data_IF_437003899316
#
_entry.id   IF_437003899316
#
_cell.length_a   1.000
_cell.length_b   1.000
_cell.length_c   1.000
_cell.angle_alpha   90.00
_cell.angle_beta   90.00
_cell.angle_gamma   90.00
#
_symmetry.space_group_name_H-M   'P 1'
#
loop_
_entity.id
_entity.type
_entity.pdbx_description
1 polymer ?
2 non-polymer ?
3 water ?
#
# COMPACT_ATOMS: atom_id res chain seq x y z
N UNK A 2 -7.81 -13.23 -0.51
CA UNK A 2 -7.89 -12.23 0.55
C UNK A 2 -6.50 -11.85 1.05
N UNK A 3 -6.23 -10.55 1.12
CA UNK A 3 -4.93 -10.07 1.59
C UNK A 3 -4.83 -10.27 3.10
N UNK A 4 -3.91 -11.13 3.52
CA UNK A 4 -3.74 -11.43 4.94
C UNK A 4 -2.75 -10.49 5.62
N UNK A 5 -1.57 -10.31 5.02
CA UNK A 5 -0.53 -9.44 5.57
C UNK A 5 0.05 -8.59 4.45
N UNK A 6 0.22 -7.30 4.71
CA UNK A 6 0.85 -6.37 3.77
C UNK A 6 1.97 -5.65 4.48
N UNK A 7 3.17 -5.70 3.90
CA UNK A 7 4.36 -5.07 4.46
C UNK A 7 4.95 -4.14 3.40
N UNK A 8 5.19 -2.88 3.78
CA UNK A 8 5.75 -1.89 2.89
C UNK A 8 6.89 -1.16 3.57
N UNK A 9 8.02 -1.06 2.89
CA UNK A 9 9.19 -0.32 3.37
C UNK A 9 9.56 0.70 2.30
N UNK A 10 9.47 1.99 2.65
CA UNK A 10 9.71 3.07 1.68
C UNK A 10 10.45 4.19 2.39
N UNK A 11 11.75 4.31 2.11
CA UNK A 11 12.59 5.40 2.64
C UNK A 11 12.52 5.48 4.16
N UNK A 12 12.58 4.33 4.82
CA UNK A 12 12.58 4.27 6.26
C UNK A 12 11.23 4.12 6.91
N UNK A 13 10.15 4.32 6.17
CA UNK A 13 8.80 4.16 6.71
C UNK A 13 8.36 2.72 6.51
N UNK A 14 8.12 2.01 7.60
CA UNK A 14 7.67 0.61 7.57
C UNK A 14 6.19 0.58 7.90
N UNK A 15 5.40 -0.04 7.03
CA UNK A 15 3.96 -0.17 7.23
C UNK A 15 3.59 -1.64 7.20
N UNK A 16 2.89 -2.10 8.23
CA UNK A 16 2.40 -3.47 8.33
C UNK A 16 0.90 -3.42 8.55
N UNK A 17 0.14 -4.03 7.65
CA UNK A 17 -1.31 -4.08 7.75
C UNK A 17 -1.74 -5.50 8.12
N UNK A 18 -2.60 -5.60 9.14
CA UNK A 18 -3.12 -6.89 9.61
C UNK A 18 -4.48 -7.13 8.97
N UNK A 19 -4.52 -8.03 8.00
CA UNK A 19 -5.75 -8.44 7.37
C UNK A 19 -6.41 -9.66 7.96
N UNK A 20 -5.85 -10.21 9.04
CA UNK A 20 -6.40 -11.38 9.68
C UNK A 20 -7.56 -10.98 10.61
N UNK A 21 -8.10 -11.97 11.32
CA UNK A 21 -9.16 -11.75 12.28
C UNK A 21 -8.67 -11.69 13.72
N UNK A 22 -7.37 -11.86 13.94
CA UNK A 22 -6.79 -11.89 15.28
C UNK A 22 -5.58 -10.98 15.34
N UNK A 23 -5.23 -10.47 16.52
CA UNK A 23 -4.02 -9.64 16.64
C UNK A 23 -2.78 -10.43 16.29
N UNK A 24 -1.81 -9.71 15.71
CA UNK A 24 -0.54 -10.30 15.31
C UNK A 24 0.61 -9.52 15.91
N UNK A 25 1.70 -10.23 16.17
CA UNK A 25 2.91 -9.65 16.73
C UNK A 25 3.89 -9.30 15.61
N UNK A 26 4.42 -8.08 15.64
CA UNK A 26 5.33 -7.60 14.60
C UNK A 26 6.66 -7.25 15.26
N UNK A 27 7.74 -7.80 14.72
CA UNK A 27 9.09 -7.51 15.17
C UNK A 27 9.85 -6.85 14.04
N UNK A 28 10.39 -5.66 14.28
CA UNK A 28 11.15 -4.91 13.29
C UNK A 28 12.59 -4.81 13.78
N UNK A 29 13.52 -5.33 12.99
CA UNK A 29 14.94 -5.32 13.32
C UNK A 29 15.70 -4.55 12.25
N UNK A 30 16.50 -3.58 12.69
CA UNK A 30 17.29 -2.78 11.76
C UNK A 30 18.49 -2.20 12.51
N UNK A 31 19.69 -2.44 11.97
CA UNK A 31 20.90 -1.91 12.58
C UNK A 31 21.16 -2.42 13.97
N UNK A 32 20.83 -3.68 14.24
CA UNK A 32 21.06 -4.28 15.53
C UNK A 32 20.04 -3.92 16.61
N UNK A 33 19.03 -3.12 16.28
CA UNK A 33 18.00 -2.72 17.22
C UNK A 33 16.69 -3.41 16.86
N UNK A 34 16.07 -4.05 17.85
CA UNK A 34 14.84 -4.80 17.66
C UNK A 34 13.70 -4.13 18.43
N UNK A 35 12.62 -3.82 17.71
CA UNK A 35 11.42 -3.26 18.31
C UNK A 35 10.24 -4.17 17.97
N UNK A 36 9.36 -4.39 18.95
CA UNK A 36 8.24 -5.30 18.82
C UNK A 36 6.94 -4.55 19.03
N UNK A 37 5.91 -4.94 18.29
CA UNK A 37 4.61 -4.29 18.33
C UNK A 37 3.50 -5.34 18.22
N UNK A 38 2.31 -4.96 18.67
CA UNK A 38 1.10 -5.75 18.49
C UNK A 38 0.15 -4.98 17.60
N UNK A 39 -0.30 -5.62 16.53
CA UNK A 39 -1.17 -5.00 15.53
C UNK A 39 -2.53 -5.69 15.59
N UNK A 40 -3.58 -4.92 15.87
CA UNK A 40 -4.92 -5.47 15.93
C UNK A 40 -5.45 -5.74 14.53
N UNK A 41 -6.39 -6.67 14.39
CA UNK A 41 -6.95 -6.97 13.07
C UNK A 41 -7.60 -5.74 12.45
N UNK A 42 -7.42 -5.59 11.14
CA UNK A 42 -7.96 -4.46 10.43
C UNK A 42 -7.24 -3.14 10.65
N UNK A 43 -6.06 -3.17 11.25
CA UNK A 43 -5.29 -1.97 11.54
C UNK A 43 -3.92 -2.05 10.88
N UNK A 44 -3.32 -0.88 10.65
CA UNK A 44 -2.02 -0.77 10.03
C UNK A 44 -1.04 -0.13 11.00
N UNK A 45 0.12 -0.76 11.17
CA UNK A 45 1.19 -0.21 11.99
C UNK A 45 2.17 0.54 11.10
N UNK A 46 2.59 1.73 11.56
CA UNK A 46 3.55 2.54 10.84
C UNK A 46 4.72 2.87 11.75
N UNK A 47 5.93 2.52 11.31
CA UNK A 47 7.15 2.77 12.07
C UNK A 47 8.15 3.47 11.16
N UNK A 48 9.04 4.24 11.76
CA UNK A 48 10.08 4.97 11.04
C UNK A 48 11.45 4.39 11.37
N UNK A 49 12.30 4.27 10.35
CA UNK A 49 13.63 3.72 10.51
C UNK A 49 14.69 4.82 10.45
N UNK A 50 15.86 4.50 11.01
CA UNK A 50 16.99 5.42 10.96
C UNK A 50 17.51 5.53 9.51
N UNK A 51 18.10 6.66 9.15
CA UNK A 51 18.65 6.79 7.79
C UNK A 51 19.74 5.80 7.47
N UNK A 52 20.46 5.30 8.48
CA UNK A 52 21.51 4.32 8.26
C UNK A 52 20.98 2.89 8.17
N UNK A 53 19.68 2.68 8.36
CA UNK A 53 19.13 1.32 8.32
C UNK A 53 17.84 1.22 7.52
N UNK A 54 17.52 2.21 6.68
CA UNK A 54 16.31 2.13 5.88
C UNK A 54 16.44 1.10 4.76
N UNK A 55 17.65 0.87 4.27
CA UNK A 55 17.89 -0.12 3.22
C UNK A 55 18.32 -1.47 3.77
N UNK A 56 18.33 -1.64 5.10
CA UNK A 56 18.69 -2.91 5.73
C UNK A 56 17.76 -3.08 6.93
N UNK A 57 16.65 -3.78 6.72
CA UNK A 57 15.67 -3.99 7.77
C UNK A 57 14.98 -5.33 7.57
N UNK A 58 14.44 -5.87 8.65
CA UNK A 58 13.70 -7.13 8.63
C UNK A 58 12.40 -6.95 9.39
N UNK A 59 11.30 -7.38 8.78
CA UNK A 59 9.98 -7.33 9.39
C UNK A 59 9.49 -8.75 9.57
N UNK A 60 9.21 -9.13 10.82
CA UNK A 60 8.73 -10.46 11.16
C UNK A 60 7.34 -10.34 11.76
N UNK A 61 6.38 -11.09 11.20
CA UNK A 61 5.00 -11.05 11.63
C UNK A 61 4.61 -12.43 12.14
N UNK A 62 4.06 -12.48 13.35
CA UNK A 62 3.64 -13.72 13.99
C UNK A 62 2.14 -13.65 14.21
N UNK A 63 1.39 -14.45 13.46
CA UNK A 63 -0.06 -14.52 13.58
C UNK A 63 -0.41 -15.91 14.13
N UNK A 64 -0.46 -16.00 15.46
CA UNK A 64 -0.74 -17.27 16.11
C UNK A 64 0.44 -18.22 16.04
N UNK A 65 0.23 -19.38 15.42
CA UNK A 65 1.31 -20.35 15.23
C UNK A 65 2.09 -20.13 13.96
N UNK A 66 1.67 -19.19 13.11
CA UNK A 66 2.29 -18.95 11.82
C UNK A 66 3.22 -17.73 11.89
N UNK A 67 4.40 -17.86 11.30
CA UNK A 67 5.37 -16.78 11.25
C UNK A 67 5.63 -16.39 9.80
N UNK A 68 5.76 -15.10 9.54
CA UNK A 68 6.03 -14.58 8.21
C UNK A 68 7.16 -13.55 8.32
N UNK A 69 8.18 -13.70 7.49
CA UNK A 69 9.38 -12.87 7.54
C UNK A 69 9.55 -12.13 6.23
N UNK A 70 9.83 -10.83 6.33
CA UNK A 70 10.10 -10.00 5.15
C UNK A 70 11.41 -9.26 5.39
N UNK A 71 12.32 -9.36 4.42
CA UNK A 71 13.68 -8.84 4.57
C UNK A 71 14.02 -7.91 3.42
N UNK A 72 14.57 -6.74 3.75
CA UNK A 72 15.13 -5.82 2.77
C UNK A 72 16.63 -5.74 3.06
N UNK A 73 17.43 -6.25 2.12
CA UNK A 73 18.87 -6.27 2.30
C UNK A 73 19.37 -7.59 2.87
N UNK B 2 -8.30 5.02 11.58
CA UNK B 2 -8.66 3.91 10.70
C UNK B 2 -8.59 4.35 9.24
N UNK B 3 -7.99 3.51 8.39
CA UNK B 3 -7.86 3.80 6.97
C UNK B 3 -9.17 3.43 6.28
N UNK B 4 -10.04 4.42 6.09
CA UNK B 4 -11.34 4.17 5.49
C UNK B 4 -11.22 3.83 4.01
N UNK B 5 -10.46 4.61 3.26
CA UNK B 5 -10.32 4.44 1.81
C UNK B 5 -8.86 4.57 1.44
N UNK B 6 -8.37 3.64 0.62
CA UNK B 6 -7.00 3.67 0.11
C UNK B 6 -7.05 3.53 -1.40
N UNK B 7 -6.47 4.49 -2.12
CA UNK B 7 -6.44 4.49 -3.57
C UNK B 7 -4.99 4.52 -4.02
N UNK B 8 -4.61 3.57 -4.88
CA UNK B 8 -3.26 3.47 -5.41
C UNK B 8 -3.33 3.35 -6.93
N UNK B 9 -2.58 4.20 -7.62
CA UNK B 9 -2.43 4.11 -9.07
C UNK B 9 -0.93 4.12 -9.37
N UNK B 10 -0.42 3.03 -9.93
CA UNK B 10 1.00 2.89 -10.22
C UNK B 10 1.17 2.12 -11.51
N UNK B 11 1.65 2.80 -12.56
CA UNK B 11 1.92 2.18 -13.85
C UNK B 11 0.70 1.46 -14.41
N UNK B 12 -0.41 2.17 -14.50
CA UNK B 12 -1.64 1.65 -15.05
C UNK B 12 -2.53 0.91 -14.06
N UNK B 13 -1.92 0.12 -13.17
CA UNK B 13 -2.70 -0.61 -12.18
C UNK B 13 -3.34 0.35 -11.18
N UNK B 14 -4.63 0.16 -10.92
CA UNK B 14 -5.38 0.96 -9.96
C UNK B 14 -5.85 0.06 -8.84
N UNK B 15 -5.52 0.42 -7.61
CA UNK B 15 -5.90 -0.36 -6.44
C UNK B 15 -6.73 0.51 -5.51
N UNK B 16 -7.92 0.01 -5.15
CA UNK B 16 -8.83 0.71 -4.24
C UNK B 16 -9.18 -0.24 -3.11
N UNK B 17 -8.93 0.18 -1.88
CA UNK B 17 -9.19 -0.64 -0.69
C UNK B 17 -10.34 -0.04 0.11
N UNK B 18 -11.33 -0.87 0.43
CA UNK B 18 -12.49 -0.46 1.19
C UNK B 18 -12.28 -0.82 2.65
N UNK B 19 -12.03 0.19 3.49
CA UNK B 19 -11.87 0.00 4.92
C UNK B 19 -13.11 0.27 5.75
N UNK B 20 -14.25 0.50 5.11
CA UNK B 20 -15.49 0.74 5.83
C UNK B 20 -16.24 -0.58 6.07
N UNK B 21 -17.34 -0.49 6.82
CA UNK B 21 -18.16 -1.64 7.13
C UNK B 21 -19.33 -1.81 6.16
N UNK B 22 -19.41 -0.98 5.13
CA UNK B 22 -20.48 -1.04 4.15
C UNK B 22 -19.90 -1.07 2.75
N UNK B 23 -20.58 -1.70 1.80
CA UNK B 23 -20.09 -1.71 0.42
C UNK B 23 -20.00 -0.29 -0.14
N UNK B 24 -19.00 -0.09 -1.00
CA UNK B 24 -18.74 1.21 -1.61
C UNK B 24 -18.64 1.03 -3.12
N UNK B 25 -18.92 2.11 -3.85
CA UNK B 25 -18.89 2.11 -5.30
C UNK B 25 -17.68 2.90 -5.80
N UNK B 26 -16.99 2.34 -6.79
CA UNK B 26 -15.80 2.94 -7.37
C UNK B 26 -16.04 3.19 -8.85
N UNK B 27 -15.77 4.42 -9.29
CA UNK B 27 -15.89 4.79 -10.69
C UNK B 27 -14.53 5.21 -11.21
N UNK B 28 -14.05 4.53 -12.24
CA UNK B 28 -12.74 4.79 -12.83
C UNK B 28 -12.96 5.34 -14.24
N UNK B 29 -12.47 6.54 -14.49
CA UNK B 29 -12.61 7.21 -15.79
C UNK B 29 -11.23 7.51 -16.35
N UNK B 30 -11.00 7.10 -17.60
CA UNK B 30 -9.72 7.33 -18.25
C UNK B 30 -9.90 7.21 -19.76
N UNK B 31 -9.39 8.20 -20.49
CA UNK B 31 -9.43 8.16 -21.95
C UNK B 31 -10.83 8.17 -22.52
N UNK B 32 -11.80 8.74 -21.80
CA UNK B 32 -13.18 8.77 -22.22
C UNK B 32 -13.99 7.56 -21.83
N UNK B 33 -13.34 6.45 -21.47
CA UNK B 33 -14.03 5.25 -21.01
C UNK B 33 -14.26 5.32 -19.51
N UNK B 34 -15.44 4.88 -19.08
CA UNK B 34 -15.82 4.90 -17.67
C UNK B 34 -16.28 3.52 -17.26
N UNK B 35 -15.70 3.00 -16.19
CA UNK B 35 -16.08 1.72 -15.62
C UNK B 35 -16.41 1.91 -14.14
N UNK B 36 -17.47 1.25 -13.70
CA UNK B 36 -17.95 1.37 -12.33
C UNK B 36 -17.91 0.00 -11.66
N UNK B 37 -17.46 -0.03 -10.41
CA UNK B 37 -17.29 -1.26 -9.66
C UNK B 37 -17.91 -1.12 -8.28
N UNK B 38 -18.23 -2.27 -7.69
CA UNK B 38 -18.72 -2.35 -6.32
C UNK B 38 -17.70 -3.14 -5.50
N UNK B 39 -17.18 -2.51 -4.45
CA UNK B 39 -16.14 -3.11 -3.61
C UNK B 39 -16.76 -3.44 -2.25
N UNK B 40 -16.74 -4.72 -1.89
CA UNK B 40 -17.28 -5.16 -0.62
C UNK B 40 -16.40 -4.68 0.52
N UNK B 41 -16.96 -4.53 1.73
CA UNK B 41 -16.14 -4.13 2.87
C UNK B 41 -15.02 -5.13 3.14
N UNK B 42 -13.85 -4.61 3.46
CA UNK B 42 -12.70 -5.45 3.74
C UNK B 42 -12.01 -6.03 2.53
N UNK B 43 -12.40 -5.65 1.33
CA UNK B 43 -11.81 -6.15 0.10
C UNK B 43 -11.00 -5.05 -0.57
N UNK B 44 -10.38 -5.41 -1.70
CA UNK B 44 -9.52 -4.49 -2.43
C UNK B 44 -9.69 -4.72 -3.92
N UNK B 45 -10.01 -3.66 -4.66
CA UNK B 45 -10.22 -3.73 -6.10
C UNK B 45 -8.91 -3.47 -6.83
N UNK B 46 -8.62 -4.31 -7.82
CA UNK B 46 -7.45 -4.13 -8.68
C UNK B 46 -7.93 -4.00 -10.11
N UNK B 47 -7.59 -2.89 -10.75
CA UNK B 47 -8.04 -2.57 -12.09
C UNK B 47 -6.84 -2.12 -12.92
N UNK B 48 -6.72 -2.67 -14.13
CA UNK B 48 -5.63 -2.35 -15.03
C UNK B 48 -6.10 -1.34 -16.07
N UNK B 49 -5.32 -0.28 -16.27
CA UNK B 49 -5.61 0.75 -17.24
C UNK B 49 -4.79 0.54 -18.52
N UNK B 50 -5.30 1.07 -19.61
CA UNK B 50 -4.63 0.97 -20.90
C UNK B 50 -3.70 2.16 -21.12
N UNK B 55 -1.39 7.09 -17.47
CA UNK B 55 -1.63 7.54 -16.10
C UNK B 55 -2.18 8.95 -16.07
N UNK B 56 -3.37 9.13 -16.65
CA UNK B 56 -4.10 10.40 -16.64
C UNK B 56 -5.56 10.14 -16.30
N UNK B 57 -5.80 9.34 -15.27
CA UNK B 57 -7.11 8.81 -14.94
C UNK B 57 -7.70 9.51 -13.72
N UNK B 58 -8.86 9.02 -13.29
CA UNK B 58 -9.58 9.57 -12.16
C UNK B 58 -10.34 8.44 -11.46
N UNK B 59 -10.25 8.40 -10.13
CA UNK B 59 -10.94 7.40 -9.33
C UNK B 59 -11.90 8.12 -8.40
N UNK B 60 -13.18 7.78 -8.49
CA UNK B 60 -14.20 8.32 -7.60
C UNK B 60 -14.78 7.20 -6.76
N UNK B 61 -14.81 7.40 -5.45
CA UNK B 61 -15.30 6.41 -4.50
C UNK B 61 -16.50 6.98 -3.78
N UNK B 62 -17.60 6.23 -3.75
CA UNK B 62 -18.84 6.64 -3.10
C UNK B 62 -19.13 5.66 -1.97
N UNK B 63 -19.16 6.17 -0.75
CA UNK B 63 -19.48 5.38 0.44
C UNK B 63 -20.71 6.02 1.09
N UNK B 64 -21.87 5.42 0.86
CA UNK B 64 -23.10 6.04 1.35
C UNK B 64 -23.36 7.33 0.57
N UNK B 65 -23.55 8.42 1.29
CA UNK B 65 -23.70 9.74 0.66
C UNK B 65 -22.37 10.46 0.50
N UNK B 66 -21.28 9.92 1.04
CA UNK B 66 -19.97 10.57 0.95
C UNK B 66 -19.27 10.15 -0.33
N UNK B 67 -18.67 11.13 -1.02
CA UNK B 67 -17.96 10.89 -2.26
C UNK B 67 -16.53 11.39 -2.12
N UNK B 68 -15.58 10.61 -2.65
CA UNK B 68 -14.17 10.96 -2.63
C UNK B 68 -13.60 10.78 -4.03
N UNK B 69 -12.78 11.74 -4.45
CA UNK B 69 -12.27 11.77 -5.82
C UNK B 69 -10.75 11.93 -5.80
N UNK B 70 -10.08 11.14 -6.63
CA UNK B 70 -8.62 11.19 -6.77
C UNK B 70 -8.31 11.38 -8.26
N UNK B 71 -7.91 12.58 -8.63
CA UNK B 71 -7.61 12.91 -10.01
C UNK B 71 -6.11 12.80 -10.24
N UNK B 72 -5.71 11.89 -11.14
CA UNK B 72 -4.30 11.72 -11.45
C UNK B 72 -3.86 12.55 -12.64
N UNK B 73 -4.74 12.76 -13.61
CA UNK B 73 -4.40 13.53 -14.79
C UNK B 73 -4.03 14.97 -14.49
N UNK C 2 -16.98 14.11 -5.57
CA UNK C 2 -15.97 14.80 -4.77
C UNK C 2 -16.61 15.72 -3.74
N UNK C 3 -17.53 15.17 -2.94
CA UNK C 3 -18.19 15.98 -1.92
C UNK C 3 -17.28 16.20 -0.72
N UNK C 4 -16.79 15.12 -0.11
CA UNK C 4 -16.02 15.24 1.13
C UNK C 4 -14.58 15.63 0.85
N UNK C 5 -13.86 14.81 0.10
CA UNK C 5 -12.43 15.02 -0.16
C UNK C 5 -12.17 14.87 -1.64
N UNK C 6 -11.42 15.83 -2.21
CA UNK C 6 -10.98 15.77 -3.59
C UNK C 6 -9.47 15.97 -3.63
N UNK C 7 -8.77 15.07 -4.31
CA UNK C 7 -7.31 15.12 -4.42
C UNK C 7 -6.94 15.12 -5.89
N UNK C 8 -6.14 16.10 -6.32
CA UNK C 8 -5.67 16.20 -7.69
C UNK C 8 -4.15 16.40 -7.69
N UNK C 9 -3.47 15.68 -8.57
CA UNK C 9 -2.02 15.77 -8.72
C UNK C 9 -1.72 16.00 -10.20
N UNK C 10 -1.32 17.21 -10.55
CA UNK C 10 -0.93 17.52 -11.92
C UNK C 10 0.07 18.67 -11.92
N UNK C 11 0.80 18.79 -13.03
CA UNK C 11 1.70 19.92 -13.27
C UNK C 11 2.70 20.11 -12.13
N UNK C 12 3.10 19.01 -11.51
CA UNK C 12 4.01 19.09 -10.37
C UNK C 12 3.44 19.81 -9.17
N UNK C 13 2.15 19.61 -8.89
CA UNK C 13 1.53 20.19 -7.71
C UNK C 13 0.38 19.29 -7.26
N UNK C 14 0.04 19.41 -5.98
CA UNK C 14 -0.97 18.58 -5.34
C UNK C 14 -2.07 19.48 -4.78
N UNK C 15 -3.32 19.11 -5.03
CA UNK C 15 -4.48 19.85 -4.54
C UNK C 15 -5.32 18.95 -3.66
N UNK C 16 -5.70 19.47 -2.49
CA UNK C 16 -6.62 18.79 -1.58
C UNK C 16 -7.72 19.78 -1.21
N UNK C 17 -8.96 19.43 -1.53
CA UNK C 17 -10.11 20.27 -1.21
C UNK C 17 -10.88 19.64 -0.06
N UNK C 18 -11.10 20.42 1.00
CA UNK C 18 -11.83 19.96 2.18
C UNK C 18 -13.30 20.30 1.99
N UNK C 19 -14.10 19.28 1.69
CA UNK C 19 -15.54 19.45 1.60
C UNK C 19 -16.31 19.16 2.86
N UNK C 20 -15.63 18.69 3.90
CA UNK C 20 -16.28 18.44 5.18
C UNK C 20 -16.44 19.73 5.96
N UNK C 21 -17.04 19.64 7.14
CA UNK C 21 -17.29 20.81 7.99
C UNK C 21 -16.28 20.94 9.12
N UNK C 22 -15.22 20.12 9.12
CA UNK C 22 -14.21 20.17 10.16
C UNK C 22 -12.83 20.22 9.54
N UNK C 23 -11.87 20.88 10.19
CA UNK C 23 -10.50 20.89 9.67
C UNK C 23 -9.91 19.49 9.66
N UNK C 24 -9.08 19.22 8.65
CA UNK C 24 -8.44 17.92 8.50
C UNK C 24 -6.96 18.12 8.19
N UNK C 25 -6.15 17.15 8.63
CA UNK C 25 -4.72 17.19 8.43
C UNK C 25 -4.35 16.47 7.14
N UNK C 26 -3.43 17.06 6.38
CA UNK C 26 -2.96 16.51 5.12
C UNK C 26 -1.45 16.28 5.22
N UNK C 27 -1.02 15.05 4.95
CA UNK C 27 0.39 14.70 4.94
C UNK C 27 0.80 14.33 3.52
N UNK C 28 1.81 15.01 2.99
CA UNK C 28 2.32 14.79 1.65
C UNK C 28 3.72 14.23 1.76
N UNK C 29 3.91 12.99 1.32
CA UNK C 29 5.20 12.32 1.32
C UNK C 29 5.64 12.09 -0.13
N UNK C 30 6.81 12.61 -0.48
CA UNK C 30 7.33 12.50 -1.83
C UNK C 30 8.80 12.87 -1.85
N UNK C 31 9.60 12.09 -2.56
CA UNK C 31 11.02 12.37 -2.68
C UNK C 31 11.78 12.31 -1.39
N UNK C 32 11.38 11.43 -0.47
CA UNK C 32 12.04 11.31 0.81
C UNK C 32 11.67 12.35 1.83
N UNK C 33 10.79 13.28 1.49
CA UNK C 33 10.37 14.35 2.39
C UNK C 33 8.92 14.15 2.79
N UNK C 34 8.61 14.51 4.04
CA UNK C 34 7.26 14.43 4.58
C UNK C 34 6.86 15.82 5.08
N UNK C 35 5.77 16.35 4.54
CA UNK C 35 5.25 17.65 4.91
C UNK C 35 3.80 17.50 5.35
N UNK C 36 3.47 18.11 6.48
CA UNK C 36 2.13 18.03 7.05
C UNK C 36 1.46 19.40 7.00
N UNK C 37 0.19 19.42 6.61
CA UNK C 37 -0.58 20.64 6.50
C UNK C 37 -1.95 20.44 7.14
N UNK C 38 -2.57 21.55 7.51
CA UNK C 38 -3.93 21.57 8.02
C UNK C 38 -4.76 22.46 7.10
N UNK C 39 -5.83 21.90 6.54
CA UNK C 39 -6.71 22.62 5.62
C UNK C 39 -8.07 22.79 6.29
N UNK C 40 -8.61 24.00 6.20
CA UNK C 40 -9.87 24.32 6.83
C UNK C 40 -11.05 23.85 5.98
N UNK C 41 -12.22 23.67 6.59
CA UNK C 41 -13.40 23.30 5.81
C UNK C 41 -13.72 24.35 4.75
N UNK C 42 -14.11 23.87 3.57
CA UNK C 42 -14.42 24.76 2.47
C UNK C 42 -13.23 25.41 1.81
N UNK C 43 -12.02 24.94 2.08
CA UNK C 43 -10.81 25.51 1.52
C UNK C 43 -10.07 24.47 0.68
N UNK C 44 -9.10 24.95 -0.10
CA UNK C 44 -8.26 24.11 -0.93
C UNK C 44 -6.80 24.42 -0.66
N UNK C 45 -5.98 23.38 -0.64
CA UNK C 45 -4.54 23.51 -0.40
C UNK C 45 -3.78 23.15 -1.68
N UNK C 46 -2.85 24.02 -2.07
CA UNK C 46 -2.00 23.80 -3.22
C UNK C 46 -0.56 23.65 -2.74
N UNK C 47 0.05 22.51 -3.04
CA UNK C 47 1.42 22.22 -2.64
C UNK C 47 2.22 21.85 -3.88
N UNK C 48 3.28 22.61 -4.16
CA UNK C 48 4.13 22.35 -5.30
C UNK C 48 5.03 21.14 -5.03
N UNK C 49 5.34 20.40 -6.09
CA UNK C 49 6.15 19.20 -6.01
C UNK C 49 7.47 19.41 -6.75
N UNK C 50 8.56 18.97 -6.13
CA UNK C 50 9.86 19.02 -6.76
C UNK C 50 9.90 18.06 -7.95
N UNK C 51 10.80 18.29 -8.92
CA UNK C 51 10.79 17.46 -10.14
C UNK C 51 10.87 15.97 -9.88
N UNK C 52 11.63 15.54 -8.87
CA UNK C 52 11.69 14.12 -8.55
C UNK C 52 10.42 13.65 -7.85
N UNK C 53 9.72 14.56 -7.15
CA UNK C 53 8.54 14.20 -6.38
C UNK C 53 7.29 14.02 -7.23
N UNK C 54 7.30 14.48 -8.48
CA UNK C 54 6.08 14.47 -9.29
C UNK C 54 5.61 13.05 -9.59
N UNK C 55 6.52 12.15 -9.96
CA UNK C 55 6.14 10.82 -10.40
C UNK C 55 5.83 9.87 -9.26
N UNK C 56 6.24 10.19 -8.03
CA UNK C 56 6.03 9.32 -6.88
C UNK C 56 5.68 10.20 -5.68
N UNK C 57 4.39 10.30 -5.37
CA UNK C 57 3.92 11.11 -4.26
C UNK C 57 2.81 10.36 -3.53
N UNK C 58 2.64 10.71 -2.27
CA UNK C 58 1.61 10.11 -1.42
C UNK C 58 0.90 11.20 -0.65
N UNK C 59 -0.43 11.20 -0.70
CA UNK C 59 -1.26 12.18 -0.02
C UNK C 59 -2.16 11.45 0.98
N UNK C 60 -2.06 11.82 2.25
CA UNK C 60 -2.87 11.24 3.31
C UNK C 60 -3.71 12.33 3.95
N UNK C 61 -5.01 12.09 4.04
CA UNK C 61 -5.95 13.05 4.61
C UNK C 61 -6.61 12.42 5.83
N UNK C 62 -6.57 13.12 6.96
CA UNK C 62 -7.12 12.63 8.22
C UNK C 62 -8.26 13.54 8.64
N UNK C 63 -9.49 13.08 8.47
CA UNK C 63 -10.70 13.81 8.87
C UNK C 63 -11.17 13.22 10.19
N UNK C 64 -10.85 13.89 11.29
CA UNK C 64 -11.20 13.37 12.60
C UNK C 64 -10.47 12.07 12.87
N UNK C 65 -11.22 11.00 13.13
CA UNK C 65 -10.65 9.68 13.34
C UNK C 65 -10.60 8.86 12.05
N UNK C 66 -11.00 9.44 10.92
CA UNK C 66 -11.01 8.74 9.64
C UNK C 66 -9.80 9.14 8.81
N UNK C 67 -9.18 8.16 8.18
CA UNK C 67 -7.99 8.37 7.37
C UNK C 67 -8.24 7.93 5.94
N UNK C 68 -7.75 8.71 4.99
CA UNK C 68 -7.87 8.43 3.56
C UNK C 68 -6.52 8.65 2.90
N UNK C 69 -6.08 7.67 2.11
CA UNK C 69 -4.76 7.69 1.50
C UNK C 69 -4.88 7.56 -0.01
N UNK C 70 -4.21 8.45 -0.73
CA UNK C 70 -4.14 8.40 -2.19
C UNK C 70 -2.67 8.42 -2.60
N UNK C 71 -2.24 7.42 -3.34
CA UNK C 71 -0.84 7.23 -3.70
C UNK C 71 -0.68 7.19 -5.21
N UNK C 72 0.38 7.83 -5.70
CA UNK C 72 0.75 7.82 -7.11
C UNK C 72 2.14 7.21 -7.24
N UNK C 73 2.25 6.18 -8.08
CA UNK C 73 3.53 5.53 -8.31
C UNK C 73 4.13 4.88 -7.08
N UNK D 2 6.14 -21.78 13.52
CA UNK D 2 6.24 -22.33 12.17
C UNK D 2 6.37 -21.23 11.13
N UNK D 3 7.51 -21.21 10.44
CA UNK D 3 7.80 -20.20 9.44
C UNK D 3 7.14 -20.61 8.12
N UNK D 4 6.10 -19.88 7.72
CA UNK D 4 5.32 -20.27 6.55
C UNK D 4 5.83 -19.64 5.26
N UNK D 5 6.09 -18.34 5.26
CA UNK D 5 6.54 -17.63 4.06
C UNK D 5 7.67 -16.69 4.44
N UNK D 6 8.74 -16.71 3.64
CA UNK D 6 9.86 -15.80 3.79
C UNK D 6 10.11 -15.10 2.45
N UNK D 7 10.24 -13.78 2.49
CA UNK D 7 10.57 -12.99 1.31
C UNK D 7 11.77 -12.12 1.65
N UNK D 8 12.82 -12.22 0.84
CA UNK D 8 14.03 -11.45 1.03
C UNK D 8 14.43 -10.80 -0.29
N UNK D 9 14.70 -9.50 -0.25
CA UNK D 9 15.19 -8.74 -1.39
C UNK D 9 16.50 -8.11 -0.99
N UNK D 10 17.59 -8.52 -1.64
CA UNK D 10 18.94 -8.05 -1.28
C UNK D 10 19.74 -7.91 -2.58
N UNK D 11 19.94 -6.66 -3.01
CA UNK D 11 20.77 -6.32 -4.16
C UNK D 11 20.28 -7.06 -5.42
N UNK D 12 19.04 -6.78 -5.79
CA UNK D 12 18.47 -7.35 -7.00
C UNK D 12 17.84 -8.71 -6.82
N UNK D 13 18.52 -9.60 -6.11
CA UNK D 13 18.01 -10.96 -5.93
C UNK D 13 16.77 -10.94 -5.05
N UNK D 14 15.72 -11.62 -5.53
CA UNK D 14 14.47 -11.78 -4.79
C UNK D 14 14.36 -13.24 -4.40
N UNK D 15 14.20 -13.50 -3.10
CA UNK D 15 14.12 -14.85 -2.57
C UNK D 15 12.77 -15.04 -1.90
N UNK D 16 11.86 -15.74 -2.58
CA UNK D 16 10.57 -16.10 -2.02
C UNK D 16 10.60 -17.57 -1.64
N UNK D 17 10.15 -17.88 -0.42
CA UNK D 17 10.27 -19.23 0.07
C UNK D 17 8.93 -19.74 0.60
N UNK D 18 8.59 -20.96 0.22
CA UNK D 18 7.35 -21.60 0.62
C UNK D 18 7.62 -22.57 1.77
N UNK D 19 6.90 -22.39 2.88
CA UNK D 19 6.97 -23.30 4.00
C UNK D 19 5.61 -23.89 4.33
N UNK D 20 4.68 -23.77 3.40
CA UNK D 20 3.33 -24.32 3.55
C UNK D 20 3.26 -25.70 2.90
N UNK D 21 2.08 -26.31 2.97
CA UNK D 21 1.85 -27.63 2.42
C UNK D 21 1.28 -27.61 1.02
N UNK D 22 1.08 -26.43 0.44
CA UNK D 22 0.51 -26.29 -0.90
C UNK D 22 1.36 -25.31 -1.71
N UNK D 23 1.38 -25.45 -3.03
CA UNK D 23 2.14 -24.50 -3.86
C UNK D 23 1.51 -23.11 -3.82
N UNK D 24 2.36 -22.10 -4.01
CA UNK D 24 1.95 -20.70 -3.98
C UNK D 24 2.40 -20.01 -5.25
N UNK D 25 1.62 -19.01 -5.67
CA UNK D 25 1.94 -18.20 -6.83
C UNK D 25 2.65 -16.93 -6.37
N UNK D 26 3.73 -16.57 -7.06
CA UNK D 26 4.52 -15.40 -6.74
C UNK D 26 4.48 -14.45 -7.92
N UNK D 27 4.02 -13.22 -7.67
CA UNK D 27 3.99 -12.18 -8.69
C UNK D 27 4.98 -11.08 -8.30
N UNK D 28 5.94 -10.83 -9.18
CA UNK D 28 6.97 -9.81 -8.95
C UNK D 28 6.71 -8.65 -9.90
N UNK D 29 6.47 -7.48 -9.33
CA UNK D 29 6.19 -6.27 -10.10
C UNK D 29 7.35 -5.30 -9.92
N UNK D 30 8.11 -5.08 -10.99
CA UNK D 30 9.22 -4.16 -10.97
C UNK D 30 9.42 -3.58 -12.37
N UNK D 31 9.69 -2.28 -12.44
CA UNK D 31 9.86 -1.63 -13.72
C UNK D 31 8.60 -1.51 -14.55
N UNK D 32 7.43 -1.55 -13.92
CA UNK D 32 6.18 -1.45 -14.62
C UNK D 32 5.70 -2.73 -15.25
N UNK D 33 6.37 -3.85 -15.01
CA UNK D 33 5.98 -5.14 -15.57
C UNK D 33 5.85 -6.16 -14.44
N UNK D 34 4.96 -7.13 -14.65
CA UNK D 34 4.66 -8.15 -13.66
C UNK D 34 4.90 -9.52 -14.25
N UNK D 35 5.63 -10.36 -13.52
CA UNK D 35 5.87 -11.75 -13.90
C UNK D 35 5.40 -12.66 -12.77
N UNK D 36 4.86 -13.82 -13.15
CA UNK D 36 4.33 -14.78 -12.20
C UNK D 36 5.24 -16.01 -12.15
N UNK D 37 5.46 -16.52 -10.94
CA UNK D 37 6.27 -17.70 -10.71
C UNK D 37 5.54 -18.63 -9.74
N UNK D 38 5.95 -19.90 -9.77
CA UNK D 38 5.41 -20.91 -8.87
C UNK D 38 6.56 -21.52 -8.06
N UNK D 39 6.37 -21.59 -6.75
CA UNK D 39 7.33 -22.22 -5.86
C UNK D 39 6.61 -23.30 -5.07
N UNK D 40 7.12 -24.52 -5.14
CA UNK D 40 6.49 -25.68 -4.53
C UNK D 40 6.74 -25.71 -3.03
N UNK D 41 5.97 -26.49 -2.27
CA UNK D 41 6.21 -26.59 -0.83
C UNK D 41 7.61 -27.09 -0.52
N UNK D 42 8.21 -26.52 0.53
CA UNK D 42 9.56 -26.90 0.90
C UNK D 42 10.62 -26.48 -0.10
N UNK D 43 10.34 -25.44 -0.90
CA UNK D 43 11.22 -25.01 -1.96
C UNK D 43 11.38 -23.50 -1.89
N UNK D 44 12.53 -23.02 -2.33
CA UNK D 44 12.86 -21.60 -2.36
C UNK D 44 12.99 -21.11 -3.79
N UNK D 45 12.36 -19.98 -4.10
CA UNK D 45 12.39 -19.40 -5.43
C UNK D 45 13.37 -18.23 -5.46
N UNK D 46 14.15 -18.13 -6.53
CA UNK D 46 15.16 -17.10 -6.68
C UNK D 46 14.94 -16.37 -8.00
N UNK D 47 14.74 -15.06 -7.92
CA UNK D 47 14.54 -14.20 -9.10
C UNK D 47 15.46 -12.99 -8.98
N UNK D 48 16.01 -12.56 -10.10
CA UNK D 48 16.91 -11.42 -10.14
C UNK D 48 16.18 -10.19 -10.69
N UNK D 49 16.54 -9.02 -10.16
CA UNK D 49 15.96 -7.76 -10.59
C UNK D 49 16.98 -6.93 -11.36
N UNK D 50 16.47 -6.06 -12.24
CA UNK D 50 17.32 -5.15 -12.97
C UNK D 50 17.91 -4.10 -12.04
N UNK D 51 19.07 -3.53 -12.38
CA UNK D 51 19.67 -2.51 -11.50
C UNK D 51 18.80 -1.29 -11.28
N UNK D 52 17.97 -0.93 -12.26
CA UNK D 52 17.11 0.24 -12.15
C UNK D 52 15.77 -0.08 -11.52
N UNK D 53 15.58 -1.30 -11.01
CA UNK D 53 14.32 -1.67 -10.37
C UNK D 53 14.53 -2.44 -9.06
N UNK D 54 15.76 -2.49 -8.53
CA UNK D 54 16.00 -3.23 -7.31
C UNK D 54 15.43 -2.55 -6.07
N UNK D 55 15.11 -1.26 -6.15
CA UNK D 55 14.60 -0.51 -5.02
C UNK D 55 13.15 -0.06 -5.20
N UNK D 56 12.49 -0.52 -6.26
CA UNK D 56 11.10 -0.13 -6.54
C UNK D 56 10.31 -1.35 -6.98
N UNK D 57 10.48 -2.47 -6.28
CA UNK D 57 9.84 -3.72 -6.63
C UNK D 57 8.69 -4.01 -5.68
N UNK D 58 7.88 -5.00 -6.06
CA UNK D 58 6.77 -5.49 -5.24
C UNK D 58 6.66 -7.00 -5.41
N UNK D 59 6.53 -7.71 -4.30
CA UNK D 59 6.42 -9.16 -4.30
C UNK D 59 5.07 -9.53 -3.69
N UNK D 60 4.29 -10.31 -4.42
CA UNK D 60 2.98 -10.76 -3.96
C UNK D 60 2.94 -12.28 -4.00
N UNK D 61 2.61 -12.89 -2.87
CA UNK D 61 2.55 -14.35 -2.73
C UNK D 61 1.11 -14.74 -2.42
N UNK D 62 0.58 -15.68 -3.19
CA UNK D 62 -0.79 -16.15 -3.03
C UNK D 62 -0.77 -17.63 -2.70
N UNK D 63 -1.08 -17.98 -1.46
CA UNK D 63 -1.16 -19.36 -1.00
C UNK D 63 -2.61 -19.69 -0.68
N UNK D 64 -3.13 -20.73 -1.31
CA UNK D 64 -4.54 -21.06 -1.13
C UNK D 64 -5.39 -19.90 -1.63
N UNK D 65 -6.22 -19.36 -0.74
CA UNK D 65 -6.97 -18.14 -1.00
C UNK D 65 -6.50 -16.98 -0.14
N UNK D 66 -5.23 -17.03 0.29
CA UNK D 66 -4.63 -16.01 1.13
C UNK D 66 -3.52 -15.30 0.37
N UNK D 67 -3.47 -13.98 0.48
CA UNK D 67 -2.52 -13.16 -0.25
C UNK D 67 -1.60 -12.44 0.73
N UNK D 68 -0.31 -12.39 0.39
CA UNK D 68 0.68 -11.67 1.17
C UNK D 68 1.50 -10.80 0.23
N UNK D 69 1.63 -9.52 0.57
CA UNK D 69 2.26 -8.54 -0.31
C UNK D 69 3.42 -7.86 0.40
N UNK D 70 4.53 -7.70 -0.32
CA UNK D 70 5.73 -7.04 0.19
C UNK D 70 6.18 -6.01 -0.83
N UNK D 71 6.03 -4.73 -0.48
CA UNK D 71 6.36 -3.64 -1.39
C UNK D 71 7.60 -2.91 -0.88
N UNK D 72 8.53 -2.62 -1.79
CA UNK D 72 9.73 -1.89 -1.44
C UNK D 72 9.65 -0.45 -1.94
X LIG E 1 5.05 -8.98 21.48
#
# INVERSE_FOLDING_TARGET
GHMRIEVRVDNGRVRVRNGTDRPCRVRVTAGGETREYTVNPGTELEVELSPEQQNNAEVEVECGNEKYRFQLG
GHMRIEVRVDNGRVRVRNGTDRPCRVRVTAGGETREYTVNPGTELEVELSPEQQNNAEVEVECGNEKYRFQLG
GHMRIEVRVDNGRVRVRNGTDRPCRVRVTAGGETREYTVNPGTELEVELSPEQQNNAEVEVECGNEKYRFQLG
GHMRIEVRVDNGRVRVRNGTDRPCRVRVTAGGETREYTVNPGTELEVELSPEQQNNAEVEVECGNEKYRFQLG
MG MG
#
